data_IF_660483378500
#
_entry.id   IF_660483378500
#
_cell.length_a   1.000
_cell.length_b   1.000
_cell.length_c   1.000
_cell.angle_alpha   90.00
_cell.angle_beta   90.00
_cell.angle_gamma   90.00
#
_symmetry.space_group_name_H-M   'P 1'
#
loop_
_entity.id
_entity.type
_entity.pdbx_description
1 polymer ?
#
# COMPACT_ATOMS: atom_id res chain seq x y z
N UNK A 1 19.33 16.40 50.75
CA UNK A 1 19.93 17.18 50.19
C UNK A 1 21.28 17.28 50.85
N UNK A 2 21.83 18.23 51.65
CA UNK A 2 22.98 18.51 52.52
C UNK A 2 24.38 17.69 52.38
N UNK A 3 23.89 16.34 52.77
CA UNK A 3 24.61 15.22 52.80
C UNK A 3 25.35 14.76 51.33
N UNK A 4 24.11 15.22 50.33
CA UNK A 4 24.80 14.70 48.45
C UNK A 4 25.54 16.10 47.86
N UNK A 5 25.22 17.35 48.75
CA UNK A 5 25.52 18.40 48.09
C UNK A 5 27.73 18.31 48.82
N UNK A 6 27.47 17.93 50.08
CA UNK A 6 28.94 17.85 50.70
C UNK A 6 29.50 16.82 49.92
N UNK A 7 29.09 15.72 49.45
CA UNK A 7 29.58 14.44 48.57
C UNK A 7 30.25 15.17 47.28
N UNK A 8 29.20 15.85 46.45
CA UNK A 8 30.15 16.53 45.44
C UNK A 8 30.81 17.78 45.68
N UNK A 9 30.84 18.33 46.88
CA UNK A 9 32.16 19.37 47.01
C UNK A 9 32.95 19.10 47.14
N UNK A 10 33.34 17.92 48.11
CA UNK A 10 34.31 17.55 48.62
C UNK A 10 35.09 16.13 47.87
N UNK A 11 34.32 15.18 47.37
CA UNK A 11 34.54 14.33 46.57
C UNK A 11 34.78 14.01 45.17
N UNK A 12 36.04 13.85 44.86
CA UNK A 12 36.83 13.72 43.08
C UNK A 12 36.52 12.31 42.43
N UNK A 13 35.85 11.52 43.32
CA UNK A 13 35.77 10.05 42.69
C UNK A 13 34.84 9.55 43.37
N UNK A 14 34.20 9.21 42.72
CA UNK A 14 32.70 8.38 43.50
C UNK A 14 31.90 7.62 42.23
N UNK A 15 31.99 6.32 42.98
CA UNK A 15 31.45 4.98 42.83
C UNK A 15 29.95 4.68 43.59
N UNK A 16 29.33 4.70 42.45
CA UNK A 16 27.24 4.81 42.76
C UNK A 16 26.98 3.58 42.15
N UNK A 17 27.22 2.69 43.46
CA UNK A 17 26.79 1.31 43.34
C UNK A 17 24.85 1.31 43.49
N UNK A 18 24.28 1.02 42.59
CA UNK A 18 22.81 0.95 42.61
C UNK A 18 22.14 -0.74 42.09
N UNK A 19 21.20 -1.28 42.47
CA UNK A 19 20.75 -2.22 42.45
C UNK A 19 19.50 -2.56 41.79
N UNK A 20 19.08 -3.40 40.85
CA UNK A 20 17.69 -3.19 39.82
C UNK A 20 16.98 -2.14 39.11
N UNK A 21 18.06 -1.37 38.99
CA UNK A 21 17.57 0.56 38.41
C UNK A 21 17.03 0.26 37.27
N UNK A 22 17.30 -0.78 36.35
CA UNK A 22 16.60 -0.52 34.87
C UNK A 22 15.38 -1.73 34.87
N UNK A 23 15.09 -2.68 36.10
CA UNK A 23 14.16 -3.01 36.08
C UNK A 23 13.29 -3.32 37.51
N UNK A 24 13.45 -3.55 38.49
CA UNK A 24 13.06 -3.94 39.40
C UNK A 24 12.44 -2.59 40.41
N UNK A 25 13.57 -1.97 40.19
CA UNK A 25 13.48 -0.38 41.08
C UNK A 25 13.39 0.28 40.37
N UNK A 26 12.45 1.34 39.24
CA UNK A 26 12.58 2.28 38.51
C UNK A 26 13.11 3.42 39.48
N UNK A 27 12.38 4.08 40.32
CA UNK A 27 12.52 5.00 41.44
C UNK A 27 14.24 5.19 41.27
N UNK A 28 14.77 4.17 41.50
CA UNK A 28 16.73 4.15 41.52
C UNK A 28 17.42 4.97 40.55
N UNK A 29 16.52 4.56 39.34
CA UNK A 29 17.41 5.06 38.21
C UNK A 29 16.75 6.50 37.67
N UNK A 30 16.57 7.52 38.82
CA UNK A 30 16.46 8.91 38.96
C UNK A 30 17.76 8.95 39.43
N UNK A 31 18.51 8.39 40.69
CA UNK A 31 19.79 8.84 41.10
C UNK A 31 20.78 8.79 39.62
N UNK A 32 20.50 7.79 38.62
CA UNK A 32 21.59 7.76 37.40
C UNK A 32 21.15 9.25 37.17
N UNK A 33 19.85 9.48 36.50
CA UNK A 33 19.31 10.81 35.52
C UNK A 33 20.13 11.87 36.34
N UNK A 34 20.16 12.02 37.69
CA UNK A 34 20.64 12.90 38.40
C UNK A 34 22.21 12.79 38.09
N UNK A 35 22.80 11.67 37.93
CA UNK A 35 24.51 11.79 37.80
C UNK A 35 24.73 12.39 36.88
N UNK A 36 24.12 11.70 35.84
CA UNK A 36 24.16 12.17 34.45
C UNK A 36 24.28 14.10 34.39
N UNK A 37 23.18 14.85 35.08
CA UNK A 37 23.57 16.49 35.04
C UNK A 37 24.66 16.47 35.62
N UNK A 38 24.68 15.98 36.81
CA UNK A 38 26.19 16.52 37.65
C UNK A 38 27.39 16.42 37.14
N UNK A 39 27.54 15.10 36.27
CA UNK A 39 28.93 14.73 35.57
C UNK A 39 28.60 15.67 34.42
N UNK A 40 28.00 16.53 34.04
CA UNK A 40 28.22 17.51 33.60
C UNK A 40 28.37 19.13 33.69
N UNK A 41 27.76 19.15 35.32
CA UNK A 41 27.68 20.25 35.94
C UNK A 41 29.09 20.63 36.79
N UNK A 42 29.88 19.38 36.85
CA UNK A 42 30.57 19.27 37.93
C UNK A 42 32.35 18.28 36.82
N UNK A 43 33.06 18.79 35.88
CA UNK A 43 33.58 17.92 34.91
C UNK A 43 34.77 17.42 35.82
N UNK A 44 35.35 18.21 37.06
CA UNK A 44 36.67 17.51 37.49
C UNK A 44 36.15 16.51 38.78
N UNK A 45 34.86 16.19 38.65
CA UNK A 45 34.23 14.52 39.53
C UNK A 45 34.44 13.59 38.65
N UNK A 46 34.91 12.61 38.72
CA UNK A 46 35.02 11.04 38.34
C UNK A 46 33.88 10.53 39.12
N UNK A 47 32.52 10.77 38.33
CA UNK A 47 31.41 9.85 38.49
C UNK A 47 31.24 8.19 37.26
N UNK A 48 30.70 7.50 38.37
CA UNK A 48 31.00 6.12 37.61
C UNK A 48 29.60 5.81 38.34
N UNK A 49 28.64 4.78 37.73
CA UNK A 49 27.58 4.15 37.94
C UNK A 49 27.58 2.70 37.60
N UNK A 50 27.11 1.88 38.89
CA UNK A 50 27.37 0.25 38.46
C UNK A 50 25.89 -0.11 38.81
N UNK A 51 25.02 -0.57 38.33
CA UNK A 51 23.71 -0.62 38.49
C UNK A 51 23.82 -2.93 38.27
N UNK A 52 23.59 -3.20 39.37
CA UNK A 52 23.85 -4.74 39.95
C UNK A 52 22.67 -5.23 39.85
N UNK A 53 22.58 -6.43 38.94
CA UNK A 53 21.20 -7.43 38.79
C UNK A 53 20.61 -7.48 40.42
N UNK A 54 19.00 -6.98 40.70
CA UNK A 54 18.81 -7.65 41.44
C UNK A 54 18.28 -8.78 42.14
N UNK A 55 18.29 -9.97 41.28
CA UNK A 55 18.65 -11.19 41.23
C UNK A 55 19.91 -11.88 42.10
N UNK A 56 20.63 -10.94 42.67
CA UNK A 56 21.39 -11.97 43.12
C UNK A 56 22.09 -10.83 44.22
N UNK A 57 23.25 -11.58 45.17
CA UNK A 57 23.23 -9.78 46.09
C UNK A 57 24.72 -9.36 45.46
N UNK A 58 24.99 -8.22 45.78
CA UNK A 58 26.32 -7.67 45.60
C UNK A 58 27.77 -7.86 45.45
N UNK A 59 28.64 -8.16 44.49
CA UNK A 59 29.73 -8.96 44.55
C UNK A 59 30.50 -7.99 45.07
N UNK A 60 30.91 -7.62 46.31
CA UNK A 60 31.98 -7.45 46.52
C UNK A 60 33.41 -7.32 46.20
N UNK A 61 34.17 -8.19 45.33
CA UNK A 61 34.80 -7.90 44.14
C UNK A 61 34.55 -7.40 43.13
N UNK A 62 33.64 -7.41 42.39
CA UNK A 62 33.40 -6.74 41.35
C UNK A 62 33.35 -5.16 41.84
N UNK A 63 32.37 -4.33 42.78
CA UNK A 63 32.71 -3.37 43.39
C UNK A 63 33.86 -2.98 43.64
N UNK A 64 34.60 -3.02 44.19
CA UNK A 64 35.85 -3.48 44.74
C UNK A 64 37.14 -3.02 43.19
N UNK A 65 37.27 -4.02 42.64
CA UNK A 65 37.54 -3.64 41.08
C UNK A 65 37.02 -2.85 40.30
N UNK A 66 35.85 -2.41 40.17
CA UNK A 66 35.44 -1.12 39.88
C UNK A 66 35.69 0.11 39.97
N UNK A 67 36.02 0.59 41.45
CA UNK A 67 36.19 1.23 42.39
C UNK A 67 38.08 1.52 42.09
N UNK A 68 38.46 0.66 42.05
CA UNK A 68 40.52 0.75 41.76
C UNK A 68 40.29 1.03 40.74
N UNK A 69 39.84 0.55 39.18
CA UNK A 69 39.77 0.59 38.19
C UNK A 69 39.59 2.53 37.36
N UNK A 70 38.66 2.91 38.39
CA UNK A 70 37.90 4.20 38.30
C UNK A 70 38.96 5.25 38.99
N UNK A 71 39.80 4.99 39.63
CA UNK A 71 40.66 5.45 40.58
C UNK A 71 41.83 6.17 39.72
N UNK A 72 42.36 4.53 38.83
CA UNK A 72 43.58 4.67 38.51
C UNK A 72 44.09 5.33 36.60
N UNK A 73 42.75 5.90 36.60
CA UNK A 73 42.74 5.93 34.77
C UNK A 73 43.87 7.02 34.26
N UNK A 74 44.62 7.74 34.74
CA UNK A 74 45.65 8.78 34.18
C UNK A 74 46.92 8.43 33.77
N UNK A 75 46.93 7.58 32.95
CA UNK A 75 48.03 7.52 32.08
C UNK A 75 48.01 7.47 30.45
N UNK A 76 49.18 8.45 30.21
CA UNK A 76 49.07 9.01 29.19
C UNK A 76 49.22 8.27 28.17
N UNK A 77 48.30 8.16 27.01
CA UNK A 77 48.58 7.07 25.88
C UNK A 77 47.66 5.89 25.73
N UNK A 78 47.07 6.21 27.09
CA UNK A 78 45.63 4.48 26.88
C UNK A 78 44.51 4.99 26.79
N UNK A 79 43.69 4.10 26.26
CA UNK A 79 42.65 4.89 25.37
C UNK A 79 40.99 4.61 25.86
N UNK A 80 41.81 4.62 27.76
CA UNK A 80 40.54 3.97 28.54
C UNK A 80 39.89 5.09 28.81
N UNK A 81 38.29 4.53 28.47
CA UNK A 81 37.58 5.63 29.02
C UNK A 81 36.78 5.25 30.47
N UNK A 82 36.47 5.96 31.10
CA UNK A 82 35.60 6.24 32.43
C UNK A 82 34.69 5.44 32.61
N UNK A 83 33.78 4.93 31.31
CA UNK A 83 32.23 3.91 31.50
C UNK A 83 31.52 4.96 32.50
N UNK A 84 31.44 5.71 32.18
CA UNK A 84 30.32 6.16 33.28
C UNK A 84 28.58 5.62 33.85
N UNK A 85 28.67 4.61 32.91
CA UNK A 85 27.22 4.04 33.50
C UNK A 85 27.42 2.93 32.73
N UNK A 86 27.99 1.52 34.08
CA UNK A 86 27.71 0.45 33.74
C UNK A 86 26.64 -0.71 34.32
N UNK A 87 26.09 -1.42 34.04
CA UNK A 87 25.63 -2.29 34.27
C UNK A 87 25.64 -4.19 34.47
N UNK A 88 25.93 -4.76 35.59
CA UNK A 88 26.09 -6.27 35.21
C UNK A 88 24.03 -6.87 35.06
N UNK A 89 24.76 -7.97 33.78
CA UNK A 89 23.84 -8.59 33.64
C UNK A 89 23.98 -10.09 33.12
N UNK A 90 23.86 -11.05 33.88
CA UNK A 90 24.56 -12.74 33.66
C UNK A 90 25.77 -12.68 33.82
N UNK A 91 26.05 -12.08 35.06
CA UNK A 91 27.95 -12.21 35.41
C UNK A 91 28.65 -11.16 34.57
N UNK A 92 28.17 -10.51 33.46
CA UNK A 92 28.94 -9.61 32.58
C UNK A 92 28.73 -8.08 33.05
N UNK A 93 29.93 -7.37 32.78
CA UNK A 93 29.48 -6.17 32.43
C UNK A 93 28.94 -5.61 31.44
N UNK A 94 28.31 -4.71 31.61
CA UNK A 94 28.12 -4.29 29.87
C UNK A 94 27.99 -2.38 29.91
N UNK A 95 28.03 -2.12 29.13
CA UNK A 95 28.07 -0.57 28.85
C UNK A 95 27.04 -0.17 28.04
N UNK A 96 26.26 0.74 28.35
CA UNK A 96 25.53 1.27 27.13
C UNK A 96 26.32 2.09 26.07
N UNK A 97 26.14 2.30 24.81
CA UNK A 97 26.11 3.23 23.46
C UNK A 97 25.18 3.55 22.90
N UNK A 98 25.31 4.86 22.24
CA UNK A 98 24.46 5.96 21.66
C UNK A 98 24.43 5.36 19.77
N UNK A 99 24.15 4.66 19.61
CA UNK A 99 24.31 4.06 18.20
C UNK A 99 23.42 4.61 17.23
N UNK A 100 23.49 4.88 15.74
CA UNK A 100 22.68 5.13 15.34
C UNK A 100 21.69 4.02 14.29
N UNK A 101 20.25 4.05 15.20
CA UNK A 101 19.29 3.07 14.76
C UNK A 101 19.25 3.43 12.70
N UNK A 102 20.02 2.69 12.38
CA UNK A 102 19.82 2.85 10.58
C UNK A 102 18.16 2.68 10.12
N UNK A 103 17.31 1.44 10.79
CA UNK A 103 16.15 1.26 9.91
C UNK A 103 15.24 2.97 10.21
N UNK A 104 15.39 3.38 11.44
CA UNK A 104 14.88 4.27 12.05
C UNK A 104 14.90 5.86 11.51
N UNK A 105 16.39 5.84 10.99
CA UNK A 105 16.56 6.97 10.47
C UNK A 105 16.42 6.63 9.18
N UNK A 106 16.59 5.87 8.39
CA UNK A 106 16.05 4.93 6.79
C UNK A 106 14.37 5.75 6.67
N UNK A 107 13.85 4.95 7.62
CA UNK A 107 12.04 5.37 7.92
C UNK A 107 12.15 7.05 7.63
N UNK A 108 12.75 7.78 8.67
CA UNK A 108 12.48 8.86 8.95
C UNK A 108 13.18 10.12 7.34
N UNK A 109 14.44 9.69 7.06
CA UNK A 109 14.41 10.30 5.90
C UNK A 109 13.75 10.32 4.60
N UNK A 110 13.09 8.71 4.46
CA UNK A 110 11.98 8.54 3.53
C UNK A 110 10.82 9.54 3.13
N UNK A 111 10.64 10.23 3.85
CA UNK A 111 9.69 11.48 3.89
C UNK A 111 10.11 12.65 3.07
N UNK A 112 11.62 12.69 3.06
CA UNK A 112 12.05 13.64 2.20
C UNK A 112 13.09 13.07 1.10
N UNK A 113 13.34 11.99 0.61
CA UNK A 113 14.11 11.45 -0.22
C UNK A 113 13.56 10.08 -0.47
N UNK A 114 13.56 9.29 -1.78
CA UNK A 114 13.28 8.31 -1.97
C UNK A 114 14.25 6.99 -1.76
N UNK A 115 13.95 6.57 -0.78
CA UNK A 115 14.76 5.40 -0.34
C UNK A 115 14.54 3.94 -0.59
N UNK A 116 15.03 2.91 -1.39
CA UNK A 116 14.43 1.72 -1.97
C UNK A 116 15.29 0.38 -1.08
N UNK A 117 14.72 -0.41 -1.05
CA UNK A 117 15.17 -1.79 -0.11
C UNK A 117 14.73 -3.13 -1.45
N UNK A 118 15.96 -3.89 -1.69
CA UNK A 118 15.07 -4.87 -2.53
C UNK A 118 14.81 -5.99 -1.73
N UNK A 119 13.55 -5.72 -2.05
CA UNK A 119 12.65 -7.11 -1.19
C UNK A 119 12.67 -8.31 -1.79
N UNK A 120 12.15 -9.41 -1.04
CA UNK A 120 11.68 -10.57 -1.86
C UNK A 120 9.52 -10.24 -1.82
N UNK A 121 8.95 -10.59 -3.13
CA UNK A 121 7.82 -10.40 -3.09
C UNK A 121 6.86 -11.51 -2.43
N UNK A 122 7.70 -12.65 -2.51
CA UNK A 122 7.08 -13.89 -1.58
C UNK A 122 7.38 -14.10 -0.23
N UNK A 123 7.98 -13.19 0.78
CA UNK A 123 8.15 -13.18 1.93
C UNK A 123 7.01 -12.12 2.88
N UNK A 124 6.76 -10.94 2.16
CA UNK A 124 6.43 -9.54 2.48
C UNK A 124 5.01 -9.22 1.69
N UNK A 125 4.02 -8.22 2.37
CA UNK A 125 2.57 -7.95 1.76
C UNK A 125 3.40 -6.34 0.94
N UNK A 126 3.82 -6.64 -0.47
CA UNK A 126 3.67 -5.45 -0.86
C UNK A 126 2.85 -4.60 -1.92
N UNK A 127 2.03 -3.40 -2.60
CA UNK A 127 1.63 -3.07 -3.05
C UNK A 127 2.06 -2.04 -4.06
N UNK A 128 1.25 -2.11 -5.72
CA UNK A 128 1.82 -0.72 -5.75
C UNK A 128 1.36 -0.06 -5.41
N UNK A 129 1.55 1.46 -6.19
CA UNK A 129 1.05 2.60 -5.92
C UNK A 129 1.27 3.36 -7.08
N UNK A 130 0.11 3.88 -8.02
CA UNK A 130 0.31 4.49 -8.97
C UNK A 130 0.74 6.31 -9.03
N UNK A 131 1.45 6.94 -9.76
CA UNK A 131 1.56 8.51 -9.70
C UNK A 131 1.19 8.70 -11.14
N UNK A 132 0.56 9.83 -11.23
CA UNK A 132 0.22 10.51 -12.90
C UNK A 132 1.28 10.41 -13.39
N UNK A 133 2.55 11.42 -12.47
CA UNK A 133 4.31 12.30 -13.09
C UNK A 133 4.94 10.95 -12.90
N UNK A 134 5.04 9.79 -12.45
CA UNK A 134 6.26 9.05 -12.02
C UNK A 134 6.13 7.28 -12.41
N UNK A 135 4.67 6.89 -13.00
CA UNK A 135 4.52 5.56 -13.12
C UNK A 135 3.91 4.92 -11.97
N UNK A 136 4.46 3.58 -11.77
CA UNK A 136 4.50 2.85 -10.93
C UNK A 136 5.30 2.39 -9.48
N UNK A 137 4.91 2.78 -8.40
CA UNK A 137 6.09 2.21 -7.53
C UNK A 137 5.67 1.43 -6.43
N UNK A 138 6.57 0.36 -5.83
CA UNK A 138 6.34 -0.51 -4.82
C UNK A 138 6.30 0.07 -3.70
N UNK A 139 5.65 -0.59 -2.55
CA UNK A 139 5.45 0.05 -1.20
C UNK A 139 4.90 -1.38 -0.73
N UNK A 140 6.01 -0.99 1.16
CA UNK A 140 4.97 -2.38 2.14
C UNK A 140 3.75 -1.96 2.46
N UNK A 141 2.58 -3.24 2.65
CA UNK A 141 1.67 -3.14 2.61
C UNK A 141 0.96 -3.63 4.02
N UNK A 142 0.37 -3.10 5.07
CA UNK A 142 -0.08 -3.37 5.81
C UNK A 142 -1.44 -3.63 5.70
N UNK A 143 -2.02 -5.31 5.48
CA UNK A 143 -3.26 -5.55 5.57
C UNK A 143 -3.95 -5.94 6.52
N UNK A 144 -4.87 -5.19 7.04
CA UNK A 144 -5.54 -5.51 8.06
C UNK A 144 -7.04 -6.30 6.99
N UNK A 145 -6.83 -7.86 7.91
CA UNK A 145 -8.10 -8.62 7.50
C UNK A 145 -9.35 -8.41 8.44
N UNK A 146 -10.75 -8.18 7.85
CA UNK A 146 -11.57 -8.51 8.89
C UNK A 146 -12.04 -9.70 8.68
N UNK A 147 -13.14 -10.25 10.32
CA UNK A 147 -13.62 -11.58 10.05
C UNK A 147 -14.29 -12.14 8.70
N UNK A 148 -14.76 -11.06 7.81
CA UNK A 148 -15.70 -11.55 7.13
C UNK A 148 -14.55 -12.17 5.29
N UNK A 149 -13.63 -11.46 5.56
CA UNK A 149 -12.39 -11.49 4.65
C UNK A 149 -11.97 -12.99 4.30
N UNK A 150 -11.20 -12.89 3.42
CA UNK A 150 -10.02 -13.95 2.90
C UNK A 150 -9.12 -13.80 2.45
N UNK A 151 -7.68 -13.74 3.21
CA UNK A 151 -6.32 -14.11 2.55
C UNK A 151 -6.14 -14.44 1.08
N UNK A 152 -5.61 -13.66 0.24
CA UNK A 152 -5.45 -14.02 -1.33
C UNK A 152 -4.06 -13.85 -1.45
N UNK A 153 -3.18 -14.83 -1.80
CA UNK A 153 -1.83 -14.71 -1.82
C UNK A 153 -2.08 -14.52 -3.37
N UNK A 154 -1.67 -13.93 -3.79
CA UNK A 154 -1.51 -13.04 -5.60
C UNK A 154 -0.27 -13.46 -6.24
N UNK A 155 -0.34 -14.21 -7.06
CA UNK A 155 0.34 -14.90 -8.03
C UNK A 155 0.28 -13.94 -9.75
N UNK A 156 -0.66 -13.61 -10.05
CA UNK A 156 -1.27 -12.39 -10.80
C UNK A 156 -2.30 -11.88 -10.90
N UNK A 157 -1.63 -10.75 -11.72
CA UNK A 157 -3.07 -9.47 -11.84
C UNK A 157 -3.28 -8.28 -12.67
N UNK A 158 -4.09 -8.03 -13.01
CA UNK A 158 -4.34 -6.73 -14.32
C UNK A 158 -3.72 -5.66 -13.55
N UNK A 159 -2.63 -5.44 -14.33
CA UNK A 159 -1.49 -3.91 -14.33
C UNK A 159 -2.69 -3.09 -13.56
N UNK A 160 -3.47 -2.57 -14.72
CA UNK A 160 -4.66 -1.49 -14.44
C UNK A 160 -5.73 -2.12 -14.20
N UNK A 161 -6.42 -1.62 -13.52
CA UNK A 161 -8.14 -1.84 -13.14
C UNK A 161 -9.19 -1.90 -14.07
N UNK A 162 -9.98 -2.82 -14.25
CA UNK A 162 -10.35 -2.89 -14.96
C UNK A 162 -11.95 -3.20 -15.36
N UNK A 163 -12.81 -2.90 -13.97
CA UNK A 163 -13.85 -2.72 -13.50
C UNK A 163 -13.96 -1.34 -12.84
N UNK A 164 -14.50 -0.52 -12.44
CA UNK A 164 -14.24 0.58 -11.85
C UNK A 164 -12.73 1.34 -11.25
N UNK A 165 -12.70 0.90 -9.68
CA UNK A 165 -11.47 0.76 -9.38
C UNK A 165 -10.43 -0.46 -9.16
N UNK A 166 -11.35 -1.61 -9.67
CA UNK A 166 -10.56 -3.00 -9.58
C UNK A 166 -9.81 -3.74 -10.46
N UNK A 167 -9.04 -4.85 -9.58
CA UNK A 167 -8.16 -4.99 -10.88
C UNK A 167 -8.75 -6.48 -10.60
N UNK A 168 -8.19 -7.20 -11.51
CA UNK A 168 -8.23 -8.48 -12.10
C UNK A 168 -7.12 -9.39 -10.75
N UNK A 169 -7.63 -10.07 -10.25
CA UNK A 169 -6.90 -11.29 -9.23
C UNK A 169 -6.83 -12.66 -9.29
N UNK A 170 -5.78 -13.19 -9.94
CA UNK A 170 -5.37 -14.23 -9.58
C UNK A 170 -4.17 -15.09 -8.52
N UNK A 171 -5.05 -15.92 -7.85
CA UNK A 171 -4.11 -16.23 -6.31
C UNK A 171 -4.19 -17.50 -5.55
N UNK A 172 -4.03 -18.12 -5.10
CA UNK A 172 -3.71 -18.48 -3.40
C UNK A 172 -5.14 -18.41 -2.53
N UNK A 173 -6.32 -18.97 -2.21
CA UNK A 173 -6.94 -18.79 -0.82
C UNK A 173 -6.11 -18.85 0.05
N UNK A 174 -5.66 -18.30 1.23
CA UNK A 174 -4.87 -18.99 2.39
C UNK A 174 -5.39 -20.08 3.07
N UNK A 175 -6.75 -20.22 3.64
CA UNK A 175 -7.84 -21.27 4.16
C UNK A 175 -7.84 -22.39 3.65
N UNK A 176 -7.83 -22.35 2.28
CA UNK A 176 -8.12 -23.86 1.17
C UNK A 176 -7.26 -24.13 0.18
N UNK A 177 -5.97 -23.11 0.46
CA UNK A 177 -5.01 -23.60 -0.50
C UNK A 177 -5.13 -23.30 -2.37
N UNK A 178 -6.73 -23.46 -2.58
CA UNK A 178 -7.52 -23.49 -3.88
C UNK A 178 -6.51 -22.22 -4.50
N UNK A 179 -6.36 -22.34 -5.72
CA UNK A 179 -6.34 -21.66 -6.68
C UNK A 179 -8.16 -20.70 -6.60
N UNK A 180 -7.66 -19.31 -6.95
CA UNK A 180 -9.30 -18.11 -6.83
C UNK A 180 -8.80 -17.32 -8.03
N UNK A 181 -9.73 -16.83 -8.64
CA UNK A 181 -10.14 -15.40 -9.31
C UNK A 181 -10.61 -14.60 -8.66
N UNK A 182 -10.74 -13.25 -8.27
CA UNK A 182 -11.38 -12.05 -7.52
C UNK A 182 -11.00 -10.69 -8.06
N UNK A 183 -11.60 -9.80 -7.62
CA UNK A 183 -11.51 -8.71 -7.97
C UNK A 183 -11.01 -7.75 -6.76
N UNK A 184 -9.96 -6.96 -6.85
CA UNK A 184 -9.26 -6.07 -5.44
C UNK A 184 -8.96 -4.41 -5.78
N UNK A 185 -9.76 -3.70 -5.15
CA UNK A 185 -8.92 -2.54 -5.53
C UNK A 185 -7.55 -1.88 -5.23
N UNK A 186 -6.89 -3.27 -4.64
CA UNK A 186 -5.39 -2.89 -4.64
C UNK A 186 -4.77 -4.27 -5.20
N UNK A 187 -3.29 -3.87 -6.37
CA UNK A 187 -2.56 -4.84 -6.82
C UNK A 187 -1.63 -4.69 -6.08
N UNK A 188 -1.60 -6.10 -5.56
CA UNK A 188 -0.08 -6.97 -4.56
C UNK A 188 0.42 -7.91 -4.36
N UNK A 189 1.24 -8.04 -3.44
CA UNK A 189 1.33 -9.67 -3.29
C UNK A 189 0.64 -10.25 -2.34
N UNK A 190 -0.59 -9.81 -1.84
CA UNK A 190 -1.50 -10.26 -0.99
C UNK A 190 -2.55 -9.18 -1.26
N UNK A 191 -3.94 -9.81 -0.62
CA UNK A 191 -4.76 -9.13 -0.67
C UNK A 191 -6.60 -9.31 0.12
N UNK A 192 -6.64 -8.85 0.85
CA UNK A 192 -8.17 -9.20 1.37
C UNK A 192 -9.13 -9.25 0.85
N UNK A 193 -10.17 -9.87 0.85
CA UNK A 193 -11.68 -10.30 0.09
C UNK A 193 -12.47 -10.92 1.04
N UNK A 194 -13.85 -10.24 0.48
CA UNK A 194 -14.98 -10.87 1.34
C UNK A 194 -14.92 -12.13 0.18
N UNK A 195 -15.39 -13.33 1.16
CA UNK A 195 -15.87 -14.56 0.33
C UNK A 195 -16.80 -14.71 -0.69
N UNK A 196 -17.29 -13.85 -1.02
CA UNK A 196 -18.33 -13.55 -1.70
C UNK A 196 -18.07 -13.07 -3.29
N UNK A 197 -17.06 -12.43 -3.06
CA UNK A 197 -16.88 -11.55 -4.22
C UNK A 197 -14.75 -12.25 -4.82
N UNK A 198 -14.97 -13.96 -4.53
CA UNK A 198 -14.20 -14.71 -5.30
C UNK A 198 -14.74 -15.45 -5.70
N UNK A 199 -13.92 -16.65 -6.50
CA UNK A 199 -14.54 -17.74 -7.30
C UNK A 199 -13.02 -18.77 -7.01
N UNK A 200 -13.52 -19.80 -6.30
CA UNK A 200 -12.85 -20.74 -6.28
C UNK A 200 -12.38 -21.59 -7.75
N UNK A 201 -11.29 -22.23 -8.38
CA UNK A 201 -11.36 -23.12 -9.33
C UNK A 201 -10.14 -23.90 -9.70
N UNK A 202 -10.39 -24.52 -10.52
CA UNK A 202 -8.87 -25.59 -11.29
C UNK A 202 -8.75 -24.75 -12.25
N UNK A 203 -7.43 -24.55 -12.67
CA UNK A 203 -6.43 -23.79 -13.73
C UNK A 203 -5.38 -24.39 -14.25
N UNK A 204 -5.02 -25.27 -15.04
CA UNK A 204 -3.86 -25.29 -15.55
C UNK A 204 -2.82 -24.10 -15.24
N UNK A 205 -1.34 -25.28 -15.03
CA UNK A 205 -0.09 -24.57 -14.52
C UNK A 205 -0.20 -23.72 -15.74
N UNK A 206 0.18 -21.98 -16.07
CA UNK A 206 0.85 -21.92 -16.99
C UNK A 206 -0.46 -20.65 -17.40
N UNK A 207 -2.15 -21.40 -17.64
CA UNK A 207 -2.95 -20.82 -18.26
C UNK A 207 -3.72 -19.30 -17.29
N UNK A 208 -2.85 -19.08 -16.11
CA UNK A 208 -3.34 -18.29 -14.75
C UNK A 208 -3.62 -16.56 -15.78
N UNK A 209 -2.56 -16.04 -16.50
CA UNK A 209 -2.39 -15.06 -17.35
C UNK A 209 -3.59 -15.03 -18.85
N UNK A 210 -3.40 -16.04 -19.05
CA UNK A 210 -4.83 -16.13 -19.94
C UNK A 210 -6.13 -15.80 -19.74
N UNK A 211 -6.29 -16.65 -18.49
CA UNK A 211 -7.45 -16.39 -17.61
C UNK A 211 -7.72 -14.43 -17.36
N UNK A 212 -6.63 -14.08 -16.61
CA UNK A 212 -7.16 -12.83 -16.31
C UNK A 212 -7.60 -12.04 -18.06
N UNK A 213 -6.29 -12.37 -18.87
CA UNK A 213 -6.59 -11.75 -20.15
C UNK A 213 -7.92 -12.19 -20.68
N UNK A 214 -8.68 -13.14 -20.62
CA UNK A 214 -10.17 -13.39 -21.02
C UNK A 214 -10.93 -12.53 -20.11
N UNK A 215 -10.58 -12.26 -18.90
CA UNK A 215 -11.56 -11.55 -17.81
C UNK A 215 -11.64 -10.24 -17.99
N UNK A 216 -10.08 -9.45 -18.89
CA UNK A 216 -9.99 -8.07 -19.20
C UNK A 216 -11.06 -8.54 -20.64
N UNK A 217 -11.02 -8.80 -21.40
CA UNK A 217 -11.59 -9.31 -22.65
C UNK A 217 -13.27 -8.72 -22.52
N UNK A 218 -13.84 -10.11 -21.36
CA UNK A 218 -15.32 -9.97 -20.95
C UNK A 218 -15.74 -8.65 -20.06
N UNK A 219 -15.26 -8.25 -19.53
CA UNK A 219 -15.60 -7.15 -19.27
C UNK A 219 -15.82 -5.62 -20.16
N UNK A 220 -14.76 -5.94 -21.18
CA UNK A 220 -14.93 -4.89 -22.49
C UNK A 220 -16.08 -5.28 -23.22
N UNK A 221 -16.93 -6.62 -23.70
CA UNK A 221 -17.70 -7.10 -24.11
C UNK A 221 -18.75 -6.42 -23.46
N UNK A 222 -19.08 -6.48 -22.08
CA UNK A 222 -20.18 -6.30 -20.93
C UNK A 222 -20.21 -4.60 -21.17
N UNK A 223 -18.92 -3.89 -21.22
CA UNK A 223 -19.23 -2.55 -21.29
C UNK A 223 -19.63 -2.07 -22.44
N UNK A 224 -19.25 -2.76 -23.52
CA UNK A 224 -19.56 -2.19 -24.88
C UNK A 224 -21.25 -2.80 -25.20
N UNK A 225 -21.65 -3.26 -24.51
CA UNK A 225 -23.06 -4.13 -24.67
C UNK A 225 -23.67 -3.20 -23.76
N UNK A 226 -23.77 -2.94 -22.75
CA UNK A 226 -24.00 -2.11 -21.67
C UNK A 226 -24.59 -0.52 -21.96
N UNK A 227 -23.57 -0.34 -23.01
CA UNK A 227 -24.03 1.34 -23.75
C UNK A 227 -24.79 1.23 -24.64
N UNK A 228 -25.67 0.21 -25.51
CA UNK A 228 -25.89 -0.45 -26.85
C UNK A 228 -27.56 -0.83 -26.33
N UNK A 229 -28.07 -0.29 -27.87
CA UNK A 229 -29.43 -0.75 -27.39
C UNK A 229 -30.08 -2.32 -27.97
N UNK A 230 -31.17 -2.88 -27.47
CA UNK A 230 -31.59 -3.84 -28.56
C UNK A 230 -31.90 -3.79 -29.85
N UNK A 231 -31.83 -4.41 -31.18
CA UNK A 231 -31.89 -4.30 -32.80
C UNK A 231 -30.99 -3.36 -32.95
N UNK A 232 -29.90 -2.65 -32.56
CA UNK A 232 -29.09 -1.50 -32.83
C UNK A 232 -28.19 -2.37 -33.59
N UNK A 233 -27.89 -1.38 -34.81
CA UNK A 233 -26.50 -2.03 -35.89
C UNK A 233 -25.47 -1.22 -35.11
N UNK A 234 -24.32 -2.21 -35.11
CA UNK A 234 -22.66 -1.31 -34.23
C UNK A 234 -22.11 -1.80 -35.51
N UNK A 235 -21.50 -0.57 -35.87
CA UNK A 235 -19.98 -1.34 -36.77
C UNK A 235 -18.78 -0.97 -35.77
N UNK A 236 -18.04 -2.17 -35.50
CA UNK A 236 -16.61 -1.59 -34.59
C UNK A 236 -15.58 -2.10 -35.55
N UNK A 237 -14.64 -0.57 -35.54
CA UNK A 237 -13.65 -0.91 -36.18
C UNK A 237 -12.23 -1.26 -35.67
N UNK A 238 -11.22 -2.09 -35.80
CA UNK A 238 -10.24 -2.84 -35.75
C UNK A 238 -10.16 -3.48 -33.87
N UNK A 239 -11.35 -3.84 -34.01
CA UNK A 239 -11.29 -4.95 -32.75
C UNK A 239 -10.17 -6.05 -32.48
N UNK A 240 -9.17 -6.70 -31.54
CA UNK A 240 -8.52 -7.34 -31.87
C UNK A 240 -9.24 -8.66 -31.89
N UNK A 241 -9.13 -9.62 -32.59
CA UNK A 241 -9.76 -10.72 -33.18
C UNK A 241 -10.62 -11.51 -32.04
N UNK A 242 -9.73 -11.53 -30.95
CA UNK A 242 -10.98 -12.29 -29.73
C UNK A 242 -12.16 -11.26 -29.46
N UNK A 243 -11.70 -9.93 -29.05
CA UNK A 243 -12.59 -9.22 -28.62
C UNK A 243 -13.71 -9.23 -29.76
N UNK A 244 -14.06 -9.51 -30.92
CA UNK A 244 -14.78 -9.59 -32.29
C UNK A 244 -15.46 -10.60 -32.11
N UNK A 245 -14.85 -12.15 -32.02
CA UNK A 245 -15.95 -13.05 -32.02
C UNK A 245 -16.37 -12.63 -30.27
N UNK A 246 -15.90 -12.47 -29.30
CA UNK A 246 -16.53 -12.38 -28.02
C UNK A 246 -18.01 -11.40 -28.11
N UNK A 247 -17.68 -10.08 -28.91
CA UNK A 247 -18.74 -9.14 -29.06
C UNK A 247 -19.67 -10.12 -29.75
N UNK A 248 -19.46 -10.49 -31.11
CA UNK A 248 -20.12 -10.82 -31.87
C UNK A 248 -21.31 -12.00 -31.29
N UNK A 249 -20.03 -13.51 -30.42
CA UNK A 249 -21.39 -13.93 -29.88
C UNK A 249 -22.52 -13.33 -28.63
N UNK A 250 -21.97 -12.40 -28.15
CA UNK A 250 -22.95 -11.67 -27.19
C UNK A 250 -23.91 -10.87 -27.40
N UNK A 251 -23.50 -10.06 -28.43
CA UNK A 251 -24.51 -9.62 -28.63
C UNK A 251 -25.50 -10.07 -29.52
N UNK A 252 -24.98 -10.82 -30.29
CA UNK A 252 -26.65 -11.96 -30.82
C UNK A 252 -27.28 -12.50 -29.77
N UNK A 253 -27.10 -12.72 -28.36
CA UNK A 253 -27.70 -13.05 -27.18
C UNK A 253 -28.82 -12.31 -27.12
N UNK A 254 -28.22 -10.49 -27.18
CA UNK A 254 -29.28 -9.32 -26.71
C UNK A 254 -30.12 -9.21 -28.02
N UNK A 255 -30.27 -9.53 -29.00
CA UNK A 255 -30.54 -8.90 -30.15
C UNK A 255 -29.35 -7.64 -31.04
N UNK A 256 -27.93 -7.48 -30.97
CA UNK A 256 -28.06 -6.60 -31.16
C UNK A 256 -27.06 -7.30 -32.60
N UNK A 257 -27.15 -6.41 -33.73
CA UNK A 257 -26.25 -6.72 -34.97
C UNK A 257 -25.05 -6.09 -34.83
N UNK A 258 -24.30 -6.46 -34.85
CA UNK A 258 -22.66 -6.19 -35.16
C UNK A 258 -21.87 -6.28 -36.67
N UNK A 259 -21.06 -5.31 -36.78
CA UNK A 259 -20.52 -5.98 -38.29
C UNK A 259 -19.24 -4.79 -38.34
N UNK A 260 -18.30 -6.15 -38.73
CA UNK A 260 -16.74 -4.84 -38.08
C UNK A 260 -16.16 -4.48 -39.64
N UNK A 261 -15.26 -3.81 -39.37
CA UNK A 261 -14.14 -3.08 -40.27
C UNK A 261 -13.05 -3.08 -40.00
N UNK A 262 -11.82 -3.68 -40.98
CA UNK A 262 -10.53 -4.03 -40.60
C UNK A 262 -9.94 -3.64 -42.12
N UNK A 263 -8.16 -2.83 -41.33
CA UNK A 263 -7.61 -2.74 -42.28
C UNK A 263 -7.27 -4.23 -43.05
N UNK A 264 -6.69 -4.48 -44.96
CA UNK A 264 -6.11 -5.49 -44.76
C UNK A 264 -4.55 -5.87 -44.54
N UNK A 265 -4.46 -6.45 -43.71
CA UNK A 265 -3.50 -7.11 -42.88
C UNK A 265 -4.29 -8.54 -42.22
N UNK A 266 -2.77 -9.56 -42.49
CA UNK A 266 -2.99 -11.07 -42.71
C UNK A 266 -3.50 -11.22 -41.05
N UNK A 267 -5.40 -11.09 -40.71
CA UNK A 267 -5.64 -12.23 -39.98
C UNK A 267 -7.18 -12.39 -40.56
N UNK A 268 -7.69 -13.86 -40.43
CA UNK A 268 -8.98 -14.23 -40.78
C UNK A 268 -9.72 -14.84 -39.67
N UNK A 269 -10.31 -14.35 -38.90
CA UNK A 269 -11.76 -14.82 -38.43
C UNK A 269 -12.75 -14.88 -39.30
N UNK A 270 -12.59 -15.93 -40.47
CA UNK A 270 -13.43 -16.27 -41.65
C UNK A 270 -14.96 -16.18 -41.24
N UNK A 271 -15.41 -16.00 -40.39
CA UNK A 271 -17.08 -16.81 -40.39
C UNK A 271 -17.43 -15.15 -39.49
N UNK A 272 -17.06 -13.96 -39.23
CA UNK A 272 -17.67 -12.34 -38.55
C UNK A 272 -18.19 -12.05 -39.92
N UNK A 273 -18.78 -11.31 -39.53
CA UNK A 273 -19.82 -9.83 -40.76
C UNK A 273 -18.73 -9.29 -40.75
N UNK A 274 -17.75 -8.47 -41.20
CA UNK A 274 -16.62 -7.86 -41.80
C UNK A 274 -16.37 -6.69 -43.21
N UNK A 275 -16.04 -6.09 -43.15
CA UNK A 275 -15.38 -5.14 -44.23
C UNK A 275 -13.99 -5.14 -44.29
N UNK A 276 -13.64 -5.12 -45.01
CA UNK A 276 -11.96 -5.25 -45.29
C UNK A 276 -11.64 -3.69 -46.18
N UNK A 277 -11.02 -2.61 -44.96
CA UNK A 277 -10.97 -1.55 -45.95
C UNK A 277 -9.98 -1.13 -46.51
N UNK A 278 -8.96 -0.24 -47.32
CA UNK A 278 -7.64 -0.39 -47.61
C UNK A 278 -8.14 1.31 -47.95
N UNK A 279 -6.64 1.58 -47.34
CA UNK A 279 -6.20 3.42 -47.27
C UNK A 279 -6.81 3.59 -49.39
N UNK A 280 -6.37 2.79 -49.77
CA UNK A 280 -6.86 2.85 -51.81
C UNK A 280 -8.83 3.01 -51.98
N UNK A 281 -9.43 2.37 -50.77
CA UNK A 281 -10.89 2.21 -51.52
C UNK A 281 -11.23 3.42 -51.32
N UNK A 282 -12.14 3.61 -52.27
CA UNK A 282 -13.22 4.49 -52.95
C UNK A 282 -14.16 4.55 -51.68
N UNK A 283 -14.70 6.02 -51.27
CA UNK A 283 -15.71 6.14 -50.32
C UNK A 283 -17.47 5.55 -51.00
N UNK A 284 -17.59 5.27 -52.28
CA UNK A 284 -18.40 4.68 -52.43
C UNK A 284 -18.29 3.68 -52.63
N UNK A 285 -17.92 2.66 -52.83
CA UNK A 285 -17.12 1.12 -52.55
C UNK A 285 -17.73 1.03 -51.28
N UNK A 286 -16.88 1.25 -50.08
CA UNK A 286 -17.32 1.36 -48.35
C UNK A 286 -18.47 1.79 -48.27
N UNK A 287 -18.99 2.66 -48.03
CA UNK A 287 -20.42 2.82 -48.35
C UNK A 287 -21.36 1.85 -49.36
N UNK A 288 -21.44 1.23 -49.99
CA UNK A 288 -22.45 0.41 -50.50
C UNK A 288 -21.88 -0.90 -49.90
N UNK A 289 -21.05 -1.41 -49.27
CA UNK A 289 -20.87 -2.87 -48.38
C UNK A 289 -21.25 -2.50 -46.97
N UNK A 290 -21.30 -1.61 -46.36
CA UNK A 290 -21.98 -1.28 -45.02
C UNK A 290 -23.30 -1.62 -45.18
N UNK A 291 -23.69 -2.10 -43.73
CA UNK A 291 -24.80 -2.34 -43.52
C UNK A 291 -26.07 -1.06 -43.46
N UNK A 292 -27.03 -1.35 -43.79
CA UNK A 292 -28.04 -0.21 -43.49
C UNK A 292 -28.48 -0.39 -42.23
N UNK A 293 -29.08 1.17 -41.88
CA UNK A 293 -29.41 1.40 -40.51
C UNK A 293 -28.35 1.58 -39.37
N UNK A 294 -27.02 1.67 -39.55
CA UNK A 294 -26.05 2.10 -38.55
C UNK A 294 -26.47 2.98 -37.77
N UNK A 295 -26.30 2.50 -36.15
CA UNK A 295 -27.07 3.51 -35.14
C UNK A 295 -25.82 3.93 -33.96
N UNK A 296 -24.91 2.84 -34.32
CA UNK A 296 -23.46 3.15 -33.35
C UNK A 296 -22.30 2.99 -34.29
N UNK A 297 -21.03 3.42 -34.06
CA UNK A 297 -20.00 3.44 -34.78
C UNK A 297 -18.85 3.32 -33.29
N UNK A 298 -18.02 1.75 -33.40
CA UNK A 298 -16.76 2.47 -31.97
C UNK A 298 -15.58 1.56 -32.53
N UNK A 299 -14.47 2.98 -32.63
CA UNK A 299 -13.65 2.51 -32.79
C UNK A 299 -12.55 1.89 -31.75
N UNK A 300 -11.88 1.13 -32.08
CA UNK A 300 -11.10 0.04 -31.08
C UNK A 300 -9.45 0.27 -32.03
N UNK A 301 -8.99 1.31 -33.01
CA UNK A 301 -7.96 1.83 -33.17
C UNK A 301 -7.29 2.56 -31.98
N UNK A 302 -5.77 2.35 -32.05
CA UNK A 302 -4.70 2.98 -31.61
C UNK A 302 -4.09 4.21 -32.48
N UNK A 303 -4.57 3.85 -33.91
CA UNK A 303 -4.16 5.33 -34.57
C UNK A 303 -4.62 6.04 -34.58
N UNK A 304 -4.64 7.42 -35.39
CA UNK A 304 -5.44 8.55 -34.90
C UNK A 304 -5.63 8.56 -37.17
N UNK A 305 -4.54 8.12 -37.52
CA UNK A 305 -4.74 7.60 -39.42
C UNK A 305 -5.15 6.32 -39.74
N UNK A 306 -5.73 5.59 -38.91
CA UNK A 306 -6.31 4.49 -39.13
C UNK A 306 -7.90 4.22 -40.07
N UNK A 307 -7.98 2.82 -40.43
CA UNK A 307 -9.26 2.62 -41.48
C UNK A 307 -10.58 3.56 -40.83
N UNK A 308 -10.75 3.94 -39.33
CA UNK A 308 -11.81 4.63 -39.24
C UNK A 308 -12.28 5.90 -40.19
N UNK A 309 -10.77 6.25 -40.28
CA UNK A 309 -11.06 7.87 -40.76
C UNK A 309 -11.75 7.86 -42.30
N UNK A 310 -11.68 6.65 -43.32
CA UNK A 310 -12.47 6.32 -43.96
C UNK A 310 -13.77 5.57 -44.04
N UNK A 311 -14.28 5.04 -43.62
CA UNK A 311 -15.52 4.50 -42.64
C UNK A 311 -16.14 5.60 -41.97
N UNK A 312 -16.02 6.44 -41.28
CA UNK A 312 -16.51 7.25 -40.63
C UNK A 312 -17.36 8.52 -41.66
N UNK A 313 -16.91 8.81 -42.56
CA UNK A 313 -17.60 9.93 -43.45
C UNK A 313 -18.81 9.24 -44.47
N UNK A 314 -18.73 7.53 -44.02
CA UNK A 314 -19.76 6.76 -45.26
C UNK A 314 -20.73 6.45 -44.18
N UNK A 315 -20.89 7.24 -42.81
CA UNK A 315 -21.90 6.28 -41.81
C UNK A 315 -22.83 7.37 -41.58
N UNK A 316 -24.23 7.07 -41.69
CA UNK A 316 -25.36 8.19 -41.66
C UNK A 316 -25.08 9.03 -40.37
N UNK A 317 -25.88 10.47 -40.72
CA UNK A 317 -25.74 11.80 -39.76
C UNK A 317 -26.21 11.44 -38.02
N UNK A 318 -26.91 10.64 -37.75
CA UNK A 318 -27.31 10.26 -36.86
C UNK A 318 -26.63 9.07 -36.07
N UNK A 319 -25.71 8.29 -36.80
CA UNK A 319 -25.01 7.32 -35.85
C UNK A 319 -24.30 8.10 -34.68
N UNK A 320 -24.12 7.73 -33.54
CA UNK A 320 -23.86 7.86 -32.29
C UNK A 320 -21.95 7.02 -32.55
N UNK A 321 -20.84 8.17 -32.47
CA UNK A 321 -19.39 7.46 -32.92
C UNK A 321 -18.87 7.91 -31.41
N UNK A 322 -18.41 6.45 -31.52
CA UNK A 322 -17.38 6.06 -30.03
C UNK A 322 -15.86 5.69 -29.98
N UNK A 323 -15.15 6.14 -29.45
CA UNK A 323 -14.23 4.65 -29.24
C UNK A 323 -13.80 3.55 -27.92
N UNK A 324 -13.31 2.84 -28.27
CA UNK A 324 -13.39 1.35 -27.25
C UNK A 324 -12.87 2.05 -25.86
N UNK A 325 -11.59 2.91 -25.92
CA UNK A 325 -11.17 3.77 -24.61
C UNK A 325 -12.03 4.61 -24.40
N UNK A 326 -12.76 5.36 -24.90
CA UNK A 326 -13.88 6.34 -24.45
C UNK A 326 -15.04 5.67 -23.63
N UNK A 327 -15.35 4.19 -24.02
CA UNK A 327 -16.21 3.62 -23.44
C UNK A 327 -15.68 3.17 -22.07
N UNK A 328 -14.38 2.82 -22.22
CA UNK A 328 -13.84 2.51 -20.76
C UNK A 328 -13.36 3.22 -19.49
N UNK A 329 -13.49 4.63 -20.13
CA UNK A 329 -12.80 5.85 -19.29
C UNK A 329 -14.58 6.19 -18.48
N UNK A 330 -15.51 6.16 -19.70
CA UNK A 330 -17.00 6.34 -18.86
C UNK A 330 -16.74 5.12 -17.38
N UNK A 331 -16.59 3.86 -17.67
CA UNK A 331 -16.72 2.94 -16.13
C UNK A 331 -15.47 3.18 -15.34
N UNK A 332 -14.40 4.03 -15.28
CA UNK A 332 -13.25 4.51 -15.24
C UNK A 332 -13.71 5.19 -13.85
N UNK A 333 -13.33 4.48 -12.44
CA UNK A 333 -14.17 5.40 -11.36
C UNK A 333 -15.64 5.48 -10.92
N UNK A 334 -16.19 4.46 -11.45
CA UNK A 334 -17.70 4.87 -11.32
C UNK A 334 -17.78 2.91 -9.80
N UNK A 335 -18.72 3.72 -8.98
CA UNK A 335 -18.92 2.24 -8.12
C UNK A 335 -19.36 1.32 -8.47
N UNK A 336 -17.90 -0.17 -8.36
CA UNK A 336 -18.12 -1.21 -8.65
C UNK A 336 -19.96 -1.90 -8.55
N UNK A 337 -19.80 -2.68 -9.37
CA UNK A 337 -21.27 -3.59 -9.32
C UNK A 337 -21.49 -4.34 -8.23
N UNK A 338 -22.66 -4.56 -7.26
CA UNK A 338 -22.75 -4.90 -6.36
C UNK A 338 -22.51 -6.90 -6.35
N UNK A 339 -22.01 -7.64 -5.04
CA UNK A 339 -20.73 -8.05 -5.14
C UNK A 339 -21.35 -9.45 -5.87
N UNK A 340 -22.57 -9.72 -5.40
CA UNK A 340 -23.74 -10.81 -6.53
C UNK A 340 -23.12 -10.72 -7.69
N UNK A 341 -22.99 -10.03 -8.69
CA UNK A 341 -22.34 -9.46 -10.12
C UNK A 341 -21.09 -9.73 -10.77
N UNK A 342 -20.50 -9.84 -9.43
CA UNK A 342 -19.41 -9.79 -9.49
C UNK A 342 -18.56 -11.50 -9.71
N UNK A 343 -18.94 -11.98 -8.63
CA UNK A 343 -19.59 -13.41 -8.55
C UNK A 343 -19.54 -14.06 -9.61
N UNK A 344 -20.59 -13.81 -10.53
CA UNK A 344 -21.34 -14.15 -11.85
C UNK A 344 -20.43 -13.90 -13.13
N UNK A 345 -20.03 -12.65 -12.87
CA UNK A 345 -19.41 -12.39 -14.39
C UNK A 345 -17.63 -13.07 -13.92
N UNK A 346 -17.26 -13.20 -12.91
CA UNK A 346 -15.84 -14.17 -12.62
C UNK A 346 -16.57 -15.93 -12.95
N UNK A 347 -17.84 -16.21 -13.11
CA UNK A 347 -17.98 -17.67 -13.48
C UNK A 347 -18.75 -17.61 -15.04
N UNK A 348 -18.88 -16.26 -15.57
CA UNK A 348 -18.71 -16.68 -16.52
C UNK A 348 -17.40 -16.57 -17.77
N UNK A 349 -16.95 -15.82 -16.83
CA UNK A 349 -15.18 -16.60 -18.06
C UNK A 349 -15.11 -17.78 -17.54
N UNK A 350 -14.71 -18.37 -16.88
CA UNK A 350 -14.58 -20.16 -15.82
C UNK A 350 -15.21 -20.55 -17.43
N UNK A 351 -17.22 -20.57 -17.06
CA UNK A 351 -17.88 -21.53 -18.26
C UNK A 351 -17.62 -21.12 -19.63
N UNK A 352 -17.26 -20.06 -19.91
CA UNK A 352 -17.04 -19.62 -21.85
C UNK A 352 -15.63 -19.40 -22.37
N UNK A 353 -14.85 -20.06 -21.32
CA UNK A 353 -13.26 -20.15 -21.76
C UNK A 353 -13.31 -20.79 -23.07
N UNK A 354 -13.02 -20.05 -24.25
CA UNK A 354 -12.79 -20.64 -25.44
C UNK A 354 -11.19 -21.42 -25.20
N UNK A 355 -11.72 -22.59 -25.34
CA UNK A 355 -10.00 -23.45 -25.71
C UNK A 355 -9.04 -23.31 -26.37
N UNK A 356 -9.46 -22.59 -27.53
CA UNK A 356 -8.88 -22.74 -29.02
C UNK A 356 -8.12 -21.24 -29.77
N UNK A 357 -8.26 -19.88 -29.33
CA UNK A 357 -7.99 -18.84 -29.93
C UNK A 357 -6.78 -18.41 -29.07
N UNK A 358 -6.06 -17.86 -29.74
CA UNK A 358 -4.50 -17.56 -29.51
C UNK A 358 -4.84 -16.06 -28.74
N UNK A 359 -4.32 -15.55 -27.56
CA UNK A 359 -4.98 -14.20 -26.94
C UNK A 359 -3.21 -13.48 -26.80
N UNK A 360 -3.05 -12.72 -27.38
CA UNK A 360 -2.36 -11.92 -27.07
C UNK A 360 -2.52 -10.93 -25.96
N UNK A 361 -1.22 -11.08 -24.81
CA UNK A 361 -1.49 -10.00 -23.72
C UNK A 361 0.25 -10.02 -23.30
N UNK A 362 0.72 -9.01 -22.68
CA UNK A 362 1.94 -8.88 -21.51
C UNK A 362 1.86 -9.10 -20.66
N UNK A 363 2.83 -10.25 -20.26
CA UNK A 363 2.94 -10.66 -19.00
C UNK A 363 4.44 -9.58 -18.35
N UNK A 364 4.35 -8.89 -17.16
CA UNK A 364 5.03 -8.10 -16.88
C UNK A 364 5.99 -8.56 -15.57
N UNK A 365 7.27 -8.69 -15.01
CA UNK A 365 7.59 -8.26 -13.91
C UNK A 365 7.30 -7.10 -13.11
N UNK A 366 7.31 -7.51 -11.30
CA UNK A 366 7.03 -6.27 -10.88
C UNK A 366 7.85 -4.86 -11.00
N UNK A 367 9.47 -5.87 -11.05
CA UNK A 367 10.71 -4.64 -11.09
C UNK A 367 10.35 -3.69 -13.18
N UNK A 368 9.63 -4.59 -13.86
CA UNK A 368 9.78 -4.39 -15.22
C UNK A 368 9.03 -3.49 -15.03
N UNK A 369 7.49 -3.60 -14.27
CA UNK A 369 6.36 -2.39 -14.50
C UNK A 369 7.05 -1.00 -13.46
N UNK A 370 7.81 -0.62 -12.60
CA UNK A 370 8.30 0.21 -12.23
C UNK A 370 9.26 0.89 -12.79
N UNK A 371 9.93 0.15 -13.90
CA UNK A 371 10.86 0.59 -15.01
C UNK A 371 10.45 1.16 -16.39
N UNK A 372 9.25 0.51 -16.66
CA UNK A 372 8.51 1.50 -17.39
C UNK A 372 7.70 2.63 -17.33
N UNK A 373 8.23 3.66 -16.44
CA UNK A 373 7.87 4.59 -16.12
C UNK A 373 6.31 5.37 -16.16
N UNK A 374 5.64 4.82 -16.60
CA UNK A 374 4.35 5.61 -17.20
C UNK A 374 3.15 4.90 -18.36
N UNK A 375 4.59 4.52 -19.29
CA UNK A 375 4.11 3.12 -20.60
C UNK A 375 3.64 2.37 -20.13
N UNK A 376 2.41 2.10 -20.85
CA UNK A 376 1.64 0.41 -20.07
C UNK A 376 0.98 0.02 -21.80
N UNK A 377 0.70 -0.66 -21.76
CA UNK A 377 -0.24 -1.48 -22.70
C UNK A 377 -1.02 -1.92 -22.08
N UNK A 378 -2.62 -1.91 -22.80
CA UNK A 378 -3.82 -2.33 -22.28
C UNK A 378 -3.79 -4.08 -21.95
N UNK A 379 -4.08 -4.17 -20.90
CA UNK A 379 -4.46 -5.57 -20.83
C UNK A 379 -2.96 -6.12 -20.18
N UNK A 380 -2.31 -5.62 -20.20
CA UNK A 380 -0.94 -6.00 -19.37
C UNK A 380 -1.27 -6.33 -17.98
N UNK A 381 -0.93 -7.96 -18.04
CA UNK A 381 -0.81 -8.84 -16.66
C UNK A 381 0.76 -8.94 -16.03
N UNK A 382 0.80 -8.43 -14.50
CA UNK A 382 1.63 -8.65 -13.45
C UNK A 382 1.94 -10.04 -12.82
N UNK A 383 2.61 -10.50 -13.07
CA UNK A 383 3.46 -11.53 -12.68
C UNK A 383 4.21 -11.33 -10.76
N UNK A 384 3.37 -11.80 -9.71
CA UNK A 384 4.17 -11.29 -9.05
C UNK A 384 5.22 -12.04 -8.42
N UNK A 385 5.29 -13.25 -8.90
CA UNK A 385 6.66 -14.11 -8.63
C UNK A 385 7.46 -14.57 -9.66
N UNK A 386 7.63 -13.41 -10.60
CA UNK A 386 8.28 -13.71 -12.01
C UNK A 386 10.00 -13.24 -11.44
N UNK A 387 9.91 -12.22 -10.39
CA UNK A 387 11.18 -11.86 -9.94
C UNK A 387 11.56 -11.98 -8.47
N UNK A 388 12.41 -12.65 -8.12
CA UNK A 388 13.17 -12.69 -6.57
C UNK A 388 13.08 -11.73 -5.68
N UNK A 389 13.76 -10.57 -6.22
CA UNK A 389 13.35 -9.09 -5.61
C UNK A 389 13.32 -7.76 -6.58
N UNK A 390 12.49 -7.12 -5.37
CA UNK A 390 11.79 -6.15 -6.76
C UNK A 390 12.01 -4.87 -5.61
N UNK A 391 12.30 -3.52 -6.32
CA UNK A 391 12.82 -2.01 -5.66
C UNK A 391 11.48 -1.99 -4.72
N UNK A 392 11.04 -2.04 -3.44
CA UNK A 392 10.44 -1.47 -2.41
C UNK A 392 10.84 0.13 -2.35
N UNK A 393 10.04 1.16 -2.23
CA UNK A 393 10.05 2.18 -1.71
C UNK A 393 9.69 2.60 -0.35
N UNK A 394 10.84 2.40 0.58
CA UNK A 394 10.43 2.49 2.00
C UNK A 394 9.31 4.27 2.39
N UNK A 395 8.21 3.72 2.95
CA UNK A 395 7.63 4.79 3.77
C UNK A 395 8.33 5.40 4.80
N UNK A 396 7.60 6.69 4.84
CA UNK A 396 8.28 7.22 6.64
C UNK A 396 7.04 6.78 7.58
N UNK A 397 7.71 6.72 8.94
CA UNK A 397 7.27 5.83 10.16
C UNK A 397 5.31 6.90 9.83
N UNK A 398 5.42 8.23 9.18
CA UNK A 398 4.55 9.28 9.51
C UNK A 398 3.13 8.62 8.88
N UNK A 399 3.16 7.63 7.70
CA UNK A 399 2.53 7.02 7.31
C UNK A 399 2.21 5.54 7.37
N UNK A 400 2.94 5.21 8.53
CA UNK A 400 2.67 3.49 8.56
C UNK A 400 1.78 3.37 10.24
N UNK A 401 2.23 4.73 10.95
CA UNK A 401 1.45 4.87 12.31
C UNK A 401 -0.37 4.74 11.67
N UNK A 402 -1.63 3.87 12.14
CA UNK A 402 -2.70 4.33 12.28
C UNK A 402 -3.10 3.61 14.21
N UNK A 403 -4.05 4.76 14.44
CA UNK A 403 -4.65 4.78 15.63
C UNK A 403 -5.98 4.35 15.57
N UNK A 404 -6.27 3.18 16.08
CA UNK A 404 -7.40 2.24 16.48
C UNK A 404 -8.52 3.66 17.04
N UNK A 405 -9.52 3.81 15.86
CA UNK A 405 -10.73 4.87 16.82
C UNK A 405 -11.46 4.60 17.86
N UNK A 406 -11.36 3.22 17.96
CA UNK A 406 -12.24 2.55 19.11
C UNK A 406 -11.57 2.65 20.40
N UNK A 407 -10.29 3.17 20.74
CA UNK A 407 -9.43 3.55 21.79
C UNK A 407 -9.12 4.80 21.90
N UNK A 408 -9.10 5.18 23.86
CA UNK A 408 -8.44 6.36 24.20
C UNK A 408 -7.12 6.43 24.28
N UNK A 409 -6.58 7.42 23.83
CA UNK A 409 -5.17 7.97 23.76
C UNK A 409 -4.89 9.15 25.13
N UNK A 410 -4.15 8.86 26.25
CA UNK A 410 -4.00 9.87 27.06
C UNK A 410 -2.71 10.13 27.07
N UNK A 411 -2.41 11.47 26.84
CA UNK A 411 -1.27 12.41 26.73
C UNK A 411 -1.15 13.72 28.32
N UNK A 412 -0.29 13.05 28.47
CA UNK A 412 0.26 13.59 30.26
C UNK A 412 1.64 14.57 29.80
N UNK A 413 0.72 15.53 30.53
CA UNK A 413 2.07 16.85 31.02
C UNK A 413 2.93 17.51 29.80
N UNK A 414 1.65 17.18 28.22
CA UNK A 414 2.63 18.08 27.34
C UNK A 414 1.92 19.54 27.70
N UNK A 415 3.20 20.40 26.92
CA UNK A 415 2.43 21.50 26.73
C UNK A 415 1.80 21.82 25.45
N UNK A 416 0.34 23.10 25.27
CA UNK A 416 -0.15 23.47 24.96
C UNK A 416 0.22 23.19 23.45
N UNK A 417 1.38 23.50 22.72
CA UNK A 417 1.40 23.72 21.40
C UNK A 417 1.93 22.08 21.08
N UNK A 418 2.88 21.70 21.44
CA UNK A 418 3.08 20.38 21.57
C UNK A 418 1.90 19.20 21.41
N UNK A 419 1.08 19.49 22.38
CA UNK A 419 -0.17 19.00 22.76
C UNK A 419 -1.17 18.89 21.51
N UNK A 420 -1.56 20.60 20.98
CA UNK A 420 -1.96 20.39 19.49
C UNK A 420 -1.50 19.86 18.46
N UNK A 421 -0.39 20.03 18.06
CA UNK A 421 0.69 19.15 16.99
C UNK A 421 0.32 17.61 17.14
N UNK A 422 0.44 17.11 18.07
CA UNK A 422 0.02 15.81 18.52
C UNK A 422 -0.86 15.44 18.21
N UNK A 423 -1.59 15.73 18.72
CA UNK A 423 -3.07 15.92 18.73
C UNK A 423 -3.85 15.80 17.44
N UNK A 424 -3.36 16.59 16.29
CA UNK A 424 -3.80 16.71 14.66
C UNK A 424 -3.30 15.28 14.17
N UNK A 425 -1.82 15.69 14.63
CA UNK A 425 -1.39 14.07 14.14
C UNK A 425 -1.55 12.79 14.28
N UNK A 426 -2.17 12.84 15.52
CA UNK A 426 -2.96 11.39 15.98
C UNK A 426 -4.10 11.14 15.23
N UNK A 427 -5.48 12.27 15.13
CA UNK A 427 -6.20 12.29 14.84
C UNK A 427 -6.13 12.39 13.23
N UNK A 428 -5.57 12.58 12.35
CA UNK A 428 -5.08 12.30 10.79
C UNK A 428 -4.91 10.66 10.58
N UNK A 429 -4.36 10.22 11.80
CA UNK A 429 -4.14 8.51 11.50
C UNK A 429 -5.05 7.87 12.27
N UNK A 430 -6.61 8.08 12.69
CA UNK A 430 -7.80 7.15 13.26
C UNK A 430 -7.75 7.43 14.42
N UNK A 431 -7.18 8.21 15.18
CA UNK A 431 -7.37 8.72 16.88
C UNK A 431 -8.81 9.46 16.66
N UNK A 432 -9.92 8.80 17.84
CA UNK A 432 -11.08 9.19 17.47
C UNK A 432 -11.37 9.46 18.81
N UNK A 433 -10.57 9.70 19.81
CA UNK A 433 -10.79 9.42 21.75
C UNK A 433 -9.38 10.02 21.88
N UNK A 434 -9.38 11.67 22.60
CA UNK A 434 -8.12 11.93 22.75
C UNK A 434 -8.09 12.26 23.90
N UNK A 435 -7.36 12.36 25.09
CA UNK A 435 -7.14 13.06 26.85
C UNK A 435 -6.03 13.60 27.01
N UNK A 436 -6.07 14.72 26.75
CA UNK A 436 -5.45 16.21 27.59
C UNK A 436 -5.26 15.83 28.93
N UNK A 437 -4.15 16.10 29.68
CA UNK A 437 -3.50 16.32 31.23
C UNK A 437 -2.52 17.25 31.61
N UNK A 438 -3.31 18.41 31.67
CA UNK A 438 -2.31 19.33 32.09
C UNK A 438 -2.38 20.04 33.23
N UNK A 439 -1.29 20.47 34.23
CA UNK A 439 -1.97 21.17 35.28
C UNK A 439 -2.58 22.95 34.52
N UNK A 440 -2.22 23.29 33.73
CA UNK A 440 -2.24 24.87 33.49
C UNK A 440 -3.47 24.02 32.02
N UNK A 441 -3.82 23.64 31.54
CA UNK A 441 -4.03 23.67 30.03
C UNK A 441 -4.39 24.75 29.53
N UNK A 442 -3.46 25.65 27.94
CA UNK A 442 -4.30 26.42 27.71
C UNK A 442 -4.33 26.71 26.23
N UNK A 443 -5.49 25.61 25.95
CA UNK A 443 -5.56 25.63 24.68
C UNK A 443 -6.62 26.51 23.71
N UNK A 444 -6.74 27.06 22.78
CA UNK A 444 -7.33 27.58 21.71
C UNK A 444 -8.99 27.16 21.71
N UNK A 445 -9.47 27.81 22.04
CA UNK A 445 -10.78 27.47 22.03
C UNK A 445 -11.53 26.82 19.96
N UNK A 446 -10.75 27.74 19.52
CA UNK A 446 -11.23 27.75 18.18
C UNK A 446 -10.49 25.86 17.55
N UNK A 447 -9.26 25.80 17.98
CA UNK A 447 -8.86 24.38 17.72
C UNK A 447 -9.43 23.39 18.24
N UNK A 448 -10.03 23.58 19.50
CA UNK A 448 -10.87 22.76 19.92
C UNK A 448 -12.23 22.41 19.20
N UNK A 449 -13.20 23.19 18.78
CA UNK A 449 -14.16 23.72 17.84
C UNK A 449 -13.85 22.56 16.28
N UNK A 450 -12.74 23.05 15.81
CA UNK A 450 -12.59 22.42 14.76
C UNK A 450 -11.54 20.91 14.79
N UNK A 451 -11.44 20.64 15.86
CA UNK A 451 -10.96 18.91 15.89
C UNK A 451 -12.03 18.26 16.66
N UNK A 452 -13.40 18.85 17.22
CA UNK A 452 -14.22 18.42 16.89
C UNK A 452 -15.17 17.68 16.05
N UNK A 453 -15.34 19.21 15.41
CA UNK A 453 -15.99 19.15 13.72
C UNK A 453 -15.50 18.15 13.24
N UNK A 454 -13.96 17.71 13.24
CA UNK A 454 -13.19 16.79 12.52
C UNK A 454 -13.64 15.49 12.98
N UNK A 455 -14.84 15.23 13.79
CA UNK A 455 -15.06 13.98 14.80
C UNK A 455 -14.19 13.33 15.46
N UNK A 456 -13.67 14.44 16.55
CA UNK A 456 -12.45 13.49 16.95
C UNK A 456 -13.04 14.59 18.73
N UNK A 457 -12.97 13.32 19.43
CA UNK A 457 -13.34 13.83 20.85
C UNK A 457 -11.91 14.48 21.41
N UNK A 458 -11.74 15.53 22.34
CA UNK A 458 -10.55 15.27 22.58
C UNK A 458 -11.27 16.19 24.38
N UNK A 459 -10.95 15.53 25.39
CA UNK A 459 -10.94 15.69 26.82
C UNK A 459 -9.94 16.36 27.98
N UNK A 460 -10.02 17.67 28.01
CA UNK A 460 -9.08 18.27 28.77
C UNK A 460 -9.08 18.06 30.48
N UNK A 461 -8.17 17.20 31.11
CA UNK A 461 -8.56 17.40 32.54
C UNK A 461 -7.32 18.22 33.14
N UNK A 462 -7.70 18.99 33.77
CA UNK A 462 -6.60 19.96 34.41
C UNK A 462 -6.98 19.66 36.16
N UNK A 463 -5.94 20.24 37.06
CA UNK A 463 -5.53 19.88 38.55
C UNK A 463 -6.71 19.74 39.22
N UNK A 464 -7.95 20.82 38.79
CA UNK A 464 -8.75 21.62 39.86
C UNK A 464 -10.22 21.03 39.57
N UNK A 465 -10.28 20.04 38.59
CA UNK A 465 -11.89 19.36 38.78
C UNK A 465 -11.94 18.50 39.74
N UNK A 466 -12.69 19.04 40.91
CA UNK A 466 -12.89 17.97 42.18
C UNK A 466 -13.97 16.58 41.45
N UNK A 467 -13.57 15.97 41.84
CA UNK A 467 -14.44 14.51 41.98
C UNK A 467 -15.61 15.02 42.08
N UNK A 468 -17.18 14.70 41.25
CA UNK A 468 -18.15 14.65 41.52
C UNK A 468 -17.87 13.35 42.52
N UNK A 469 -18.95 14.17 43.55
CA UNK A 469 -19.53 12.96 44.42
C UNK A 469 -20.26 12.49 43.82
N UNK A 470 -20.48 10.75 44.26
CA UNK A 470 -21.62 10.77 43.86
C UNK A 470 -22.16 10.46 45.42
#
# INVERSE_FOLDING_TARGET
MSGLQSLFDYQRTILWVIQGCQADQPYKNMSVGLGRSLALEFPDVRLQFLDIDNSRKPDARLVAETLLRLNFTDTEGILWSVEQEMVQENDRVMIARLVADRDANRRHNAANRAITDDIDPGSTSLRFHRSSAAGYSIYDSNINVSPYEVMIHVKKATLLPILGNLHGIFGKNERTGKSVICFSAVNGTMVAVQAENMVELSVTAGDEARLLALLCLEIQVSQVLDVLEPSCTVITNEPAPILAQMLHERAFQKGIHVFFTESVAESAVAALPQLRVNNASPKRLIKSALPTNISVFIDCSSEPEGVARLVEPCLPDHCWRTSLSAIQHMYSGTKAPGNDSLSDLLRLVISHCPPLIPIAFTVASPRDVVAMGGSYEAGTIVDWKATALVPVRLTSVNYQIRFDENKTYVLFGLTSDLATSLCDWMSSRGARTIVLTNRNPNLDKSWLEEISRAGVHVKVFSKYERPFCA
#
